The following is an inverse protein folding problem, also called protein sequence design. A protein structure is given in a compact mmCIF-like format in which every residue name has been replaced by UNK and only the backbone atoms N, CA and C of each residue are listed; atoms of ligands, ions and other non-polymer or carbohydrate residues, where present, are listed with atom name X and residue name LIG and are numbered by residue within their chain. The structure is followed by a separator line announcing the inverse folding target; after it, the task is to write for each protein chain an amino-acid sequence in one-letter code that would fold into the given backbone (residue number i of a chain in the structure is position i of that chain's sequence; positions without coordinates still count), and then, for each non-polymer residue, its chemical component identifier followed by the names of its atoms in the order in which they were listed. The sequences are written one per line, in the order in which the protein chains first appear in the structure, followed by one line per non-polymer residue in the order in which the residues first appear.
data_IF_508837105416
#
_entry.id   IF_508837105416
#
_cell.length_a   1.000
_cell.length_b   1.000
_cell.length_c   1.000
_cell.angle_alpha   90.00
_cell.angle_beta   90.00
_cell.angle_gamma   90.00
#
_symmetry.space_group_name_H-M   'P 1'
#
loop_
_entity.id
_entity.type
_entity.pdbx_description
1 polymer ?
#
# COMPACT_ATOMS: atom_id res chain seq x y z
N UNK A 1 10.07 4.49 -9.68
CA UNK A 1 9.00 4.14 -8.94
C UNK A 1 9.13 2.49 -8.76
N UNK A 2 9.27 1.88 -7.74
CA UNK A 2 9.27 0.56 -7.43
C UNK A 2 7.74 0.05 -7.30
N UNK A 3 7.24 -0.70 -8.08
CA UNK A 3 6.24 -1.92 -7.70
C UNK A 3 5.79 -2.38 -6.31
N UNK A 4 5.50 -2.33 -5.43
CA UNK A 4 6.44 -3.50 -4.38
C UNK A 4 4.75 -4.57 -4.28
N UNK A 5 3.88 -4.24 -4.60
CA UNK A 5 2.64 -5.05 -4.03
C UNK A 5 1.41 -4.56 -4.43
N UNK A 6 0.24 -5.36 -3.69
CA UNK A 6 -0.75 -5.30 -3.26
C UNK A 6 -1.44 -5.39 -1.88
N UNK A 7 -1.56 -4.14 -1.03
CA UNK A 7 -2.07 -3.73 0.47
C UNK A 7 -3.10 -4.99 0.92
N UNK A 8 -2.97 -5.56 1.40
CA UNK A 8 -4.06 -7.61 1.82
C UNK A 8 -4.48 -7.11 3.07
N UNK A 9 -3.86 -6.04 3.99
CA UNK A 9 -4.20 -5.89 5.49
C UNK A 9 -3.70 -4.84 6.13
N UNK A 10 -4.36 -4.43 6.97
CA UNK A 10 -4.20 -3.09 7.91
C UNK A 10 -4.41 -3.64 9.33
N UNK A 11 -3.41 -3.24 10.01
CA UNK A 11 -3.29 -3.52 11.62
C UNK A 11 -2.73 -2.45 12.67
N UNK A 12 -3.69 -2.10 13.64
CA UNK A 12 -3.45 -1.29 14.36
C UNK A 12 -3.47 -1.39 15.86
N UNK A 13 -2.34 -1.82 16.42
CA UNK A 13 -2.65 -2.43 17.80
C UNK A 13 -2.62 -3.64 17.69
N UNK A 14 -2.00 -4.71 17.23
CA UNK A 14 -2.42 -6.35 16.83
C UNK A 14 -4.59 -6.22 16.21
N UNK A 15 -4.72 -5.19 15.62
CA UNK A 15 -6.52 -5.31 15.65
C UNK A 15 -6.41 -5.18 14.19
N UNK A 16 -7.36 -5.58 13.30
CA UNK A 16 -7.16 -5.73 11.71
C UNK A 16 -8.47 -4.37 11.74
N UNK A 17 -8.06 -3.51 10.98
CA UNK A 17 -8.80 -1.85 10.86
C UNK A 17 -8.91 -1.72 9.08
N UNK A 18 -10.02 -1.30 8.70
CA UNK A 18 -10.05 -0.98 7.49
C UNK A 18 -9.72 0.36 6.74
N UNK A 19 -9.23 1.14 7.97
CA UNK A 19 -8.57 2.17 7.03
C UNK A 19 -7.84 3.02 8.41
N UNK A 20 -6.94 3.27 7.57
CA UNK A 20 -5.51 4.23 8.35
C UNK A 20 -6.00 5.86 8.26
N UNK A 21 -5.73 6.63 9.33
CA UNK A 21 -5.82 7.95 9.10
C UNK A 21 -4.79 8.82 9.51
N UNK A 22 -4.36 10.36 8.79
CA UNK A 22 -2.86 11.12 9.23
C UNK A 22 -2.76 11.09 10.56
N UNK A 23 -1.78 10.75 10.83
CA UNK A 23 -1.05 10.74 11.72
C UNK A 23 -0.91 9.50 12.72
N UNK A 24 -1.94 7.99 12.02
CA UNK A 24 -1.30 7.10 13.08
C UNK A 24 -0.69 6.12 12.15
N UNK A 25 0.23 5.55 12.93
CA UNK A 25 1.04 4.60 12.71
C UNK A 25 0.38 3.09 12.47
N UNK A 26 0.52 2.23 11.51
CA UNK A 26 -0.16 0.99 11.58
C UNK A 26 0.97 0.10 10.77
N UNK A 27 0.37 -1.11 10.93
CA UNK A 27 1.26 -2.22 10.06
C UNK A 27 0.44 -2.30 8.72
N UNK A 28 1.00 -2.80 7.58
CA UNK A 28 -0.02 -3.04 6.15
C UNK A 28 0.86 -4.63 5.96
N UNK A 29 0.64 -5.25 5.61
CA UNK A 29 0.91 -6.55 4.49
C UNK A 29 0.81 -6.07 3.30
N UNK A 30 2.11 -6.23 2.39
CA UNK A 30 1.84 -5.97 1.16
C UNK A 30 2.19 -7.78 0.66
N UNK A 31 1.15 -7.94 -0.44
CA UNK A 31 1.67 -9.04 -1.28
C UNK A 31 2.01 -9.03 -2.57
N UNK A 32 3.42 -10.28 -3.05
CA UNK A 32 3.37 -9.32 -4.41
C UNK A 32 2.85 -9.15 -5.75
N UNK A 33 2.23 -9.06 -6.76
CA UNK A 33 1.86 -8.68 -7.85
C UNK A 33 2.01 -10.04 -8.42
N UNK A 34 0.69 -10.68 -8.72
CA UNK A 34 0.62 -12.39 -9.29
C UNK A 34 1.54 -12.13 -10.90
N UNK A 35 2.57 -13.19 -11.16
CA UNK A 35 2.99 -12.94 -11.90
C UNK A 35 4.63 -12.48 -12.15
N UNK A 36 4.52 -11.51 -10.92
CA UNK A 36 6.01 -10.49 -10.83
C UNK A 36 6.56 -11.06 -9.73
N UNK A 37 7.64 -11.25 -9.74
CA UNK A 37 8.99 -11.18 -8.80
C UNK A 37 8.60 -10.60 -7.38
N UNK A 38 9.04 -11.24 -5.56
CA UNK A 38 8.66 -10.42 -4.98
C UNK A 38 9.90 -9.26 -4.86
N UNK A 39 10.15 -7.76 -4.72
CA UNK A 39 10.70 -7.16 -4.45
C UNK A 39 10.94 -7.35 -2.61
N UNK A 40 12.22 -7.29 -2.25
CA UNK A 40 12.85 -7.21 -0.71
C UNK A 40 13.39 -6.32 -0.63
N UNK A 41 12.91 -5.71 0.92
CA UNK A 41 13.40 -4.92 1.84
C UNK A 41 14.64 -5.23 1.79
N UNK A 42 15.65 -3.64 2.17
CA UNK A 42 16.97 -3.76 1.89
C UNK A 42 17.77 -4.00 0.85
N UNK A 43 16.99 -3.94 -0.30
CA UNK A 43 17.66 -4.32 -1.26
C UNK A 43 16.84 -3.66 -2.67
N UNK A 44 15.23 -3.79 -2.66
CA UNK A 44 15.20 -2.84 -3.85
C UNK A 44 14.03 -1.73 -3.38
N UNK A 45 13.98 -1.53 -2.16
CA UNK A 45 13.37 -0.84 -0.91
C UNK A 45 14.05 -0.32 0.62
N UNK A 46 13.78 0.30 1.08
CA UNK A 46 13.85 0.86 2.37
C UNK A 46 13.35 1.23 3.30
N UNK A 47 13.54 1.59 4.80
CA UNK A 47 12.79 2.63 5.61
C UNK A 47 12.89 4.48 5.20
N UNK A 48 13.24 4.45 4.35
CA UNK A 48 13.67 6.16 4.03
C UNK A 48 12.47 5.92 3.05
N UNK A 49 12.45 4.79 2.28
CA UNK A 49 11.63 5.18 0.96
C UNK A 49 9.88 5.53 1.70
N UNK A 50 9.62 6.85 0.30
CA UNK A 50 7.81 6.98 0.42
C UNK A 50 7.14 5.65 0.16
N UNK A 51 6.20 5.31 0.56
CA UNK A 51 5.23 4.60 -0.23
C UNK A 51 4.03 5.45 -0.29
N UNK A 52 3.62 5.17 -1.70
CA UNK A 52 2.36 6.03 -2.39
C UNK A 52 1.49 5.19 -3.17
N UNK A 53 0.08 5.25 -3.17
CA UNK A 53 -0.90 4.57 -3.51
C UNK A 53 -0.33 4.70 -5.00
N UNK A 54 -0.32 3.30 -5.76
CA UNK A 54 -0.30 3.70 -7.50
C UNK A 54 -1.27 4.15 -8.14
N UNK A 55 -1.91 4.71 -8.59
CA UNK A 55 -3.55 5.25 -9.29
C UNK A 55 -3.17 5.08 -10.49
N UNK A 56 -3.91 4.05 -11.08
CA UNK A 56 -3.69 3.88 -12.11
C UNK A 56 -5.09 4.23 -13.36
N UNK A 57 -4.89 5.54 -13.93
CA UNK A 57 -6.11 6.05 -14.86
C UNK A 57 -6.56 4.76 -15.67
N UNK A 58 -7.22 3.78 -15.45
CA UNK A 58 -8.04 3.46 -16.22
C UNK A 58 -9.49 3.84 -16.07
N UNK A 59 -9.93 4.35 -17.25
CA UNK A 59 -11.50 4.78 -17.19
C UNK A 59 -12.76 4.48 -16.76
N UNK A 60 -12.80 5.03 -15.28
CA UNK A 60 -13.45 4.48 -14.87
C UNK A 60 -13.99 6.07 -13.46
N UNK A 61 -14.99 6.15 -14.36
CA UNK A 61 -15.65 7.39 -13.57
C UNK A 61 -16.30 7.01 -12.16
N UNK A 62 -15.26 6.91 -11.02
CA UNK A 62 -15.71 7.15 -9.66
C UNK A 62 -14.62 7.84 -8.98
N UNK A 63 -13.99 8.97 -9.48
CA UNK A 63 -13.82 9.49 -8.47
C UNK A 63 -15.11 10.28 -7.83
N UNK A 64 -15.82 10.32 -6.70
CA UNK A 64 -16.07 11.15 -5.42
C UNK A 64 -15.62 11.25 -4.51
N UNK A 65 -14.80 12.11 -4.32
CA UNK A 65 -13.95 12.92 -3.28
C UNK A 65 -14.56 12.05 -1.96
N UNK A 66 -14.22 11.40 -1.21
CA UNK A 66 -14.79 11.34 0.34
C UNK A 66 -14.69 12.87 1.10
N UNK A 67 -15.78 13.45 1.37
CA UNK A 67 -15.63 14.69 2.12
C UNK A 67 -16.46 13.87 3.87
#
# INVERSE_FOLDING_TARGET
FVELGIVTSIEYNHKQIESARKGQEVCIKIEPIPGDSPKMFGRHFDETDMLVSKYILRSSNKCKPMQ
#
